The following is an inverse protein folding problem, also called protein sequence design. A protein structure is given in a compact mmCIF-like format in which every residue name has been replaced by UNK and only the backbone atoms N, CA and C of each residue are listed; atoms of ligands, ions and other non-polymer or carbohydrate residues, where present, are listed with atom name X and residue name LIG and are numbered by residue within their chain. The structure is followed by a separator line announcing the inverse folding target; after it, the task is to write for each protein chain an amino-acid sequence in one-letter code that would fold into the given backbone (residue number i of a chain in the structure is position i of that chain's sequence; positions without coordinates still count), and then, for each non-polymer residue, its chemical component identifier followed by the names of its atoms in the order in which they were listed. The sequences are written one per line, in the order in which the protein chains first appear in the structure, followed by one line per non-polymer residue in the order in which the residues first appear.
data_IF_267573522499
#
_entry.id   IF_267573522499
#
_cell.length_a   1.000
_cell.length_b   1.000
_cell.length_c   1.000
_cell.angle_alpha   90.00
_cell.angle_beta   90.00
_cell.angle_gamma   90.00
#
_symmetry.space_group_name_H-M   'P 1'
#
loop_
_entity.id
_entity.type
_entity.pdbx_description
1 polymer ?
#
# COMPACT_ATOMS: atom_id res chain seq x y z
N UNK A 1 -24.02 15.09 -75.54
CA UNK A 1 -23.49 14.62 -74.12
C UNK A 1 -24.80 14.51 -73.56
N UNK A 2 -24.48 13.64 -73.27
CA UNK A 2 -25.56 12.59 -71.74
C UNK A 2 -24.99 11.84 -70.69
N UNK A 3 -24.90 12.06 -69.46
CA UNK A 3 -25.52 10.48 -69.06
C UNK A 3 -27.09 10.65 -67.81
N UNK A 4 -28.08 9.67 -68.29
CA UNK A 4 -28.24 8.55 -67.75
C UNK A 4 -28.05 8.18 -66.34
N UNK A 5 -28.91 7.58 -65.67
CA UNK A 5 -29.17 6.18 -65.25
C UNK A 5 -30.64 6.62 -64.54
N UNK A 6 -31.65 5.65 -64.39
CA UNK A 6 -32.25 3.94 -64.40
C UNK A 6 -31.96 3.76 -63.14
N UNK A 7 -32.88 3.26 -62.54
CA UNK A 7 -33.26 2.00 -61.67
C UNK A 7 -32.48 1.62 -60.74
N UNK A 8 -33.06 0.97 -59.41
CA UNK A 8 -33.28 -0.28 -58.71
C UNK A 8 -33.85 -0.02 -57.72
N UNK A 9 -34.70 -1.14 -56.83
CA UNK A 9 -35.26 -1.79 -55.97
C UNK A 9 -33.95 -2.53 -55.10
N UNK A 10 -33.43 -2.68 -53.53
CA UNK A 10 -32.60 -3.18 -53.20
C UNK A 10 -33.24 -2.90 -51.27
N UNK A 11 -33.86 -3.77 -50.96
CA UNK A 11 -33.47 -4.59 -49.88
C UNK A 11 -32.17 -4.22 -49.23
N UNK A 12 -32.37 -3.70 -47.75
CA UNK A 12 -30.89 -3.75 -46.93
C UNK A 12 -31.02 -3.21 -46.05
N UNK A 13 -30.52 -4.77 -44.49
CA UNK A 13 -29.77 -4.29 -43.16
C UNK A 13 -30.95 -3.60 -42.44
N UNK A 14 -31.58 -4.78 -41.50
CA UNK A 14 -31.89 -4.48 -39.67
C UNK A 14 -30.19 -4.12 -39.39
N UNK A 15 -29.90 -3.03 -38.93
CA UNK A 15 -28.88 -2.76 -37.77
C UNK A 15 -29.43 -3.30 -36.57
N UNK A 16 -29.03 -4.67 -36.32
CA UNK A 16 -29.08 -4.09 -34.83
C UNK A 16 -27.85 -3.63 -33.55
N UNK A 17 -28.31 -2.70 -33.56
CA UNK A 17 -27.54 -1.56 -32.41
C UNK A 17 -27.27 -3.01 -31.42
N UNK A 18 -26.31 -3.45 -31.24
CA UNK A 18 -25.82 -3.72 -30.00
C UNK A 18 -24.95 -2.65 -28.85
N UNK A 19 -25.55 -2.14 -28.92
CA UNK A 19 -25.19 -0.63 -27.43
C UNK A 19 -25.30 -1.77 -26.22
N UNK A 20 -23.63 -2.60 -26.28
CA UNK A 20 -23.38 -3.12 -25.06
C UNK A 20 -22.96 -2.27 -24.19
N UNK A 21 -23.84 -2.32 -23.27
CA UNK A 21 -23.96 -1.63 -21.72
C UNK A 21 -22.19 -2.17 -21.42
N UNK A 22 -21.31 -1.73 -21.77
CA UNK A 22 -20.04 -1.28 -21.46
C UNK A 22 -20.37 -0.67 -20.06
N UNK A 23 -20.72 -1.42 -19.03
CA UNK A 23 -20.20 -0.87 -17.41
C UNK A 23 -19.24 -0.38 -16.77
N UNK A 24 -19.03 0.49 -16.44
CA UNK A 24 -17.59 1.18 -16.85
C UNK A 24 -16.87 0.00 -15.42
N UNK A 25 -16.16 -0.65 -15.61
CA UNK A 25 -15.86 -1.44 -14.40
C UNK A 25 -15.51 -0.23 -13.69
N UNK A 26 -16.62 -0.63 -12.16
CA UNK A 26 -16.28 0.44 -11.20
C UNK A 26 -15.03 -0.03 -10.19
N UNK A 27 -13.72 0.88 -10.68
CA UNK A 27 -12.54 0.38 -9.87
C UNK A 27 -13.16 0.33 -8.21
N UNK A 28 -13.28 -0.67 -7.80
CA UNK A 28 -13.93 -1.00 -6.26
C UNK A 28 -12.71 0.24 -5.33
N UNK A 29 -13.12 1.02 -4.46
CA UNK A 29 -12.03 1.59 -3.96
C UNK A 29 -11.69 0.79 -2.98
N UNK A 30 -10.23 0.69 -2.97
CA UNK A 30 -9.84 -0.16 -1.77
C UNK A 30 -10.50 0.10 -0.18
N UNK A 31 -10.36 -0.80 0.64
CA UNK A 31 -10.72 -0.85 2.10
C UNK A 31 -9.36 0.29 2.97
N UNK A 32 -10.22 0.95 3.36
CA UNK A 32 -9.44 1.38 4.81
C UNK A 32 -8.21 1.09 5.27
N UNK A 33 -8.43 -0.13 5.69
CA UNK A 33 -6.93 -1.39 5.71
C UNK A 33 -6.13 -1.39 4.61
N UNK A 34 -6.57 -1.79 3.04
CA UNK A 34 -6.21 -2.05 2.16
C UNK A 34 -4.90 -0.45 1.68
N UNK A 35 -5.74 0.33 1.57
CA UNK A 35 -5.18 1.81 1.70
C UNK A 35 -4.36 2.04 2.37
N UNK A 36 -4.11 1.85 3.68
CA UNK A 36 -3.21 2.00 4.53
C UNK A 36 -1.84 0.69 4.53
N UNK A 37 -1.99 -0.33 4.12
CA UNK A 37 -1.25 -0.61 3.68
C UNK A 37 -0.53 -0.42 2.55
N UNK A 38 -1.00 -0.40 1.03
CA UNK A 38 -0.72 0.01 0.02
C UNK A 38 0.04 1.22 0.35
N UNK A 39 -0.05 2.18 1.54
CA UNK A 39 0.64 3.48 1.52
C UNK A 39 2.06 3.29 1.58
N UNK A 40 1.62 2.03 2.87
CA UNK A 40 3.00 1.66 3.80
C UNK A 40 3.89 0.85 2.97
N UNK A 41 3.48 -0.07 1.84
CA UNK A 41 4.48 -0.81 1.16
C UNK A 41 5.06 -0.07 0.13
N UNK A 42 4.10 1.41 -0.37
CA UNK A 42 5.06 2.14 -1.59
C UNK A 42 6.02 2.95 -0.67
N UNK A 43 6.32 3.46 0.77
CA UNK A 43 6.93 4.04 1.62
C UNK A 43 7.99 3.07 1.60
N UNK A 44 8.33 1.90 2.30
CA UNK A 44 8.90 1.48 2.50
C UNK A 44 9.41 0.69 1.04
N UNK A 45 9.09 0.08 0.04
CA UNK A 45 9.93 0.18 -0.66
C UNK A 45 10.51 1.18 -1.65
N UNK A 46 9.95 2.86 -1.84
CA UNK A 46 10.80 3.51 -1.11
C UNK A 46 12.08 4.18 -1.26
N UNK A 47 12.29 4.00 0.36
CA UNK A 47 12.86 3.79 1.18
C UNK A 47 14.53 2.62 1.30
N UNK A 48 13.53 1.56 0.06
CA UNK A 48 14.61 0.58 -0.25
C UNK A 48 14.79 0.84 -1.37
N UNK A 49 14.52 1.49 -2.30
CA UNK A 49 15.11 1.97 -3.58
C UNK A 49 16.14 2.90 -3.55
N UNK A 50 15.90 3.92 -2.82
CA UNK A 50 16.98 4.63 -2.04
C UNK A 50 18.21 4.13 -1.30
N UNK A 51 18.20 3.11 -0.67
CA UNK A 51 19.61 2.23 -0.20
C UNK A 51 19.94 1.45 -1.43
N UNK A 52 19.61 1.47 -2.51
CA UNK A 52 19.95 0.61 -4.04
C UNK A 52 19.03 -0.60 -3.71
N UNK A 53 18.12 -1.10 -2.62
CA UNK A 53 18.09 -2.35 -2.72
C UNK A 53 16.76 -2.86 -3.57
N UNK A 54 16.68 -3.75 -3.72
CA UNK A 54 15.28 -4.26 -4.55
C UNK A 54 14.07 -4.89 -3.79
N UNK A 55 13.34 -4.17 -3.50
CA UNK A 55 11.75 -4.34 -2.85
C UNK A 55 11.31 -5.99 -3.05
N UNK A 56 10.97 -6.36 -1.95
CA UNK A 56 10.51 -8.14 -2.58
C UNK A 56 8.95 -7.91 -2.93
N UNK A 57 8.58 -8.02 -4.05
CA UNK A 57 7.42 -8.63 -4.53
C UNK A 57 6.10 -9.27 -3.92
N UNK A 58 5.05 -8.78 -3.34
CA UNK A 58 4.40 -10.06 -2.58
C UNK A 58 4.31 -10.99 -3.43
N UNK A 59 3.88 -12.20 -3.45
CA UNK A 59 3.46 -13.56 -3.85
C UNK A 59 4.66 -13.88 -5.14
N UNK A 60 5.81 -13.25 -5.19
CA UNK A 60 6.82 -13.99 -5.65
C UNK A 60 8.13 -14.85 -5.25
N UNK A 61 8.29 -15.45 -5.80
CA UNK A 61 9.65 -16.58 -5.06
C UNK A 61 10.66 -15.92 -4.84
N UNK A 62 11.43 -16.10 -3.91
CA UNK A 62 12.46 -15.54 -3.60
C UNK A 62 13.40 -16.21 -4.40
N UNK A 63 13.95 -15.90 -5.76
CA UNK A 63 15.11 -16.13 -6.23
C UNK A 63 16.02 -16.05 -5.18
N UNK A 64 17.09 -17.55 -5.64
CA UNK A 64 18.23 -18.31 -4.73
C UNK A 64 19.31 -16.88 -4.42
N UNK A 65 19.16 -15.66 -3.63
CA UNK A 65 19.46 -14.50 -3.58
C UNK A 65 20.92 -15.12 -2.27
N UNK A 66 22.03 -14.67 -2.45
CA UNK A 66 22.80 -15.06 -1.48
C UNK A 66 22.75 -14.39 -0.13
N UNK A 67 23.01 -15.33 0.56
CA UNK A 67 22.59 -15.20 2.25
C UNK A 67 22.98 -13.63 2.70
N UNK A 68 24.27 -13.45 2.77
CA UNK A 68 24.34 -12.37 2.08
C UNK A 68 22.88 -11.17 2.04
N UNK A 69 23.01 -10.92 0.52
CA UNK A 69 21.99 -9.87 -0.12
C UNK A 69 20.74 -10.36 1.17
N UNK A 70 20.29 -11.37 1.60
CA UNK A 70 19.46 -11.66 2.23
C UNK A 70 19.39 -10.47 3.28
N UNK A 71 20.46 -11.18 4.40
CA UNK A 71 20.83 -10.39 5.47
C UNK A 71 20.74 -8.60 5.61
N UNK A 72 21.38 -8.22 3.96
CA UNK A 72 21.29 -6.75 4.31
C UNK A 72 19.64 -6.18 4.03
N UNK A 73 19.24 -6.99 3.18
CA UNK A 73 17.76 -6.48 2.71
C UNK A 73 16.56 -7.00 4.09
N UNK A 74 16.89 -7.80 4.96
CA UNK A 74 16.52 -8.11 6.46
C UNK A 74 16.58 -7.20 7.26
N UNK A 75 17.99 -6.85 6.99
CA UNK A 75 18.53 -5.67 7.93
C UNK A 75 17.87 -4.06 7.47
N UNK A 76 17.66 -4.08 5.94
CA UNK A 76 17.46 -2.77 5.48
C UNK A 76 15.44 -2.33 5.90
N UNK A 77 14.89 -3.76 6.15
CA UNK A 77 13.84 -3.98 5.90
C UNK A 77 12.95 -3.40 7.92
N UNK A 78 13.65 -4.58 8.18
CA UNK A 78 13.22 -3.97 9.76
C UNK A 78 14.33 -4.00 10.57
N UNK A 79 15.71 -3.14 10.41
CA UNK A 79 16.32 -2.41 11.32
C UNK A 79 17.60 -3.15 11.90
N UNK A 80 18.30 -2.67 12.30
CA UNK A 80 19.64 -3.49 13.25
C UNK A 80 20.15 -3.14 14.25
N UNK A 81 19.97 -1.61 14.57
CA UNK A 81 20.31 -1.11 16.23
C UNK A 81 19.21 -2.25 17.13
N UNK A 82 19.59 -1.65 18.13
CA UNK A 82 18.52 -2.75 19.37
C UNK A 82 16.64 -1.96 19.01
N UNK A 83 16.28 -2.92 19.47
CA UNK A 83 14.75 -2.91 19.77
C UNK A 83 14.83 -1.60 20.62
N UNK A 84 14.11 -0.89 20.03
CA UNK A 84 14.04 0.52 20.92
C UNK A 84 12.16 0.57 21.58
N UNK A 85 11.60 -0.10 20.70
CA UNK A 85 10.25 -0.35 21.40
C UNK A 85 9.88 -1.82 22.07
N UNK A 86 9.51 -2.36 23.00
CA UNK A 86 8.95 -3.18 24.14
C UNK A 86 8.21 -3.17 24.73
N UNK A 87 7.22 -4.07 24.71
CA UNK A 87 5.88 -4.00 25.69
C UNK A 87 5.91 -5.73 25.89
N UNK A 88 5.79 -6.22 27.15
CA UNK A 88 5.35 -7.34 27.89
C UNK A 88 3.92 -7.14 27.92
N UNK A 89 3.48 -8.58 27.07
CA UNK A 89 1.70 -8.65 27.56
C UNK A 89 1.68 -9.76 28.73
N UNK A 90 -0.15 -9.31 29.39
CA UNK A 90 -0.51 -10.00 30.32
C UNK A 90 -0.07 -11.43 30.58
N UNK A 91 0.04 -12.62 29.17
CA UNK A 91 0.41 -13.57 29.28
C UNK A 91 2.20 -13.59 29.30
N UNK A 92 3.17 -12.52 29.97
CA UNK A 92 4.68 -12.70 29.67
C UNK A 92 5.33 -12.77 28.69
N UNK A 93 4.47 -12.51 27.93
CA UNK A 93 5.21 -12.57 26.54
C UNK A 93 5.75 -11.20 25.88
N UNK A 94 6.59 -10.93 25.59
CA UNK A 94 7.55 -9.72 25.31
C UNK A 94 7.14 -9.28 24.05
N UNK A 95 7.10 -8.59 23.56
CA UNK A 95 6.57 -7.72 21.65
C UNK A 95 7.73 -7.26 21.91
N UNK A 96 8.86 -7.39 20.70
CA UNK A 96 9.84 -6.00 20.45
C UNK A 96 9.52 -5.42 18.98
N UNK A 97 10.17 -4.25 18.74
CA UNK A 97 10.04 -3.39 17.32
C UNK A 97 11.44 -3.01 17.29
N UNK A 98 12.01 -3.09 16.16
CA UNK A 98 13.21 -1.75 15.90
C UNK A 98 12.74 -0.31 15.53
N UNK A 99 13.21 0.54 15.81
CA UNK A 99 12.55 2.20 15.30
C UNK A 99 13.58 2.58 14.07
N UNK A 100 13.90 1.70 13.86
CA UNK A 100 15.23 1.86 12.81
C UNK A 100 14.65 0.92 11.22
N UNK A 101 15.27 0.93 10.40
CA UNK A 101 14.77 0.39 9.09
C UNK A 101 13.46 0.84 8.07
N UNK A 102 12.99 0.19 6.82
CA UNK A 102 12.35 1.04 5.77
C UNK A 102 10.64 0.71 6.60
N UNK A 103 10.85 -0.03 7.41
CA UNK A 103 9.27 -0.38 7.66
C UNK A 103 8.77 0.70 9.06
N UNK A 104 9.68 0.59 9.73
CA UNK A 104 9.90 1.86 11.07
C UNK A 104 9.44 2.99 10.74
N UNK A 105 10.24 3.52 9.58
CA UNK A 105 10.31 4.18 8.89
C UNK A 105 9.13 5.15 8.36
N UNK A 106 8.63 3.97 7.61
CA UNK A 106 7.01 4.18 6.63
C UNK A 106 5.53 4.26 7.69
N UNK A 107 5.96 3.12 9.17
CA UNK A 107 5.05 3.40 10.96
C UNK A 107 5.04 5.04 10.99
N UNK A 108 6.52 5.55 10.99
CA UNK A 108 6.17 7.03 11.60
C UNK A 108 5.25 8.07 10.74
N UNK A 109 5.83 7.76 9.23
CA UNK A 109 5.45 8.47 8.43
C UNK A 109 3.92 8.24 8.23
N UNK A 110 3.29 7.31 8.35
CA UNK A 110 1.80 7.04 8.61
C UNK A 110 0.74 7.44 9.87
N UNK A 111 1.60 7.09 11.02
CA UNK A 111 1.08 6.76 12.22
C UNK A 111 1.36 8.09 12.97
N UNK A 112 2.36 8.96 13.24
CA UNK A 112 3.33 9.24 13.16
C UNK A 112 3.67 9.79 14.41
N UNK A 113 3.46 9.32 15.61
CA UNK A 113 3.82 8.49 17.51
C UNK A 113 3.48 7.28 17.11
N UNK A 114 5.29 6.94 16.66
CA UNK A 114 5.53 5.12 16.68
C UNK A 114 5.36 4.38 18.10
N UNK A 115 5.80 5.20 18.97
CA UNK A 115 5.54 4.45 20.74
C UNK A 115 4.04 4.15 20.93
N UNK A 116 3.55 5.41 20.51
CA UNK A 116 1.84 5.45 20.62
C UNK A 116 0.88 4.24 20.50
N UNK A 117 1.57 4.18 18.61
CA UNK A 117 1.30 3.30 17.62
C UNK A 117 1.16 1.72 18.11
N UNK A 118 2.62 1.61 18.42
CA UNK A 118 2.92 -0.04 18.96
C UNK A 118 2.46 -0.05 20.33
N UNK A 119 2.06 0.66 21.14
CA UNK A 119 1.92 -0.01 22.23
C UNK A 119 0.11 -0.48 22.55
N UNK A 120 0.11 0.70 21.58
CA UNK A 120 -2.08 0.36 21.08
C UNK A 120 -2.53 -0.51 20.13
N UNK A 121 -1.62 -1.06 19.29
CA UNK A 121 -1.56 -1.77 17.65
C UNK A 121 -0.88 -3.03 18.52
N UNK A 122 -0.18 -3.51 19.28
CA UNK A 122 -0.03 -4.15 20.07
C UNK A 122 -0.36 -4.99 20.66
N UNK A 123 -1.10 -4.15 22.16
CA UNK A 123 -2.18 -4.27 22.58
C UNK A 123 -3.69 -5.28 22.15
N UNK A 124 -4.39 -4.12 21.02
CA UNK A 124 -5.44 -4.17 20.49
C UNK A 124 -5.14 -5.79 19.87
N UNK A 125 -4.20 -5.76 18.84
CA UNK A 125 -3.76 -6.93 18.24
C UNK A 125 -4.20 -8.28 18.79
N UNK A 126 -3.19 -8.12 19.73
CA UNK A 126 -3.11 -9.70 20.61
C UNK A 126 -4.11 -9.76 21.40
N UNK A 127 -5.17 -8.71 22.39
CA UNK A 127 -6.20 -8.88 23.11
C UNK A 127 -7.35 -8.36 22.43
N UNK A 128 -7.55 -8.24 21.45
CA UNK A 128 -8.41 -8.10 20.62
C UNK A 128 -10.21 -7.31 21.42
N UNK A 129 -10.68 -7.58 21.40
CA UNK A 129 -11.99 -7.29 22.36
C UNK A 129 -11.45 -7.28 24.24
N UNK A 130 -10.80 -7.87 24.43
CA UNK A 130 -10.23 -7.80 25.82
C UNK A 130 -9.24 -6.48 26.15
N UNK A 131 -8.99 -6.15 24.83
CA UNK A 131 -7.93 -4.69 24.99
C UNK A 131 -8.84 -4.04 26.08
N UNK A 132 -8.33 -2.87 26.87
CA UNK A 132 -8.54 -1.93 27.59
C UNK A 132 -9.42 -0.68 26.74
N UNK A 133 -10.20 -0.29 26.81
CA UNK A 133 -11.41 0.71 25.54
C UNK A 133 -10.22 1.69 25.47
N UNK A 134 -9.70 2.74 26.35
CA UNK A 134 -8.42 3.86 25.88
C UNK A 134 -7.75 3.35 25.40
N UNK A 135 -7.01 1.79 24.68
CA UNK A 135 -6.21 1.50 24.00
C UNK A 135 -7.01 0.92 22.64
N UNK A 136 -8.13 0.77 22.43
CA UNK A 136 -8.96 0.19 21.30
C UNK A 136 -8.70 1.88 20.55
N UNK A 137 -9.72 2.70 21.60
CA UNK A 137 -9.91 4.55 21.07
C UNK A 137 -8.14 4.92 20.63
N UNK A 138 -7.73 4.60 21.21
CA UNK A 138 -5.84 5.35 21.23
C UNK A 138 -5.29 4.91 19.50
N UNK A 139 -6.06 3.41 19.31
CA UNK A 139 -5.83 2.52 18.22
C UNK A 139 -6.65 3.27 16.68
N UNK A 140 -8.03 3.43 17.37
CA UNK A 140 -8.56 3.56 16.14
C UNK A 140 -8.17 5.50 15.27
N UNK A 141 -8.08 6.18 16.57
CA UNK A 141 -7.82 7.49 16.43
C UNK A 141 -6.30 7.64 15.60
N UNK A 142 -5.48 6.67 15.81
CA UNK A 142 -4.07 6.85 15.22
C UNK A 142 -4.44 6.16 13.57
N UNK A 143 -5.34 4.92 13.60
CA UNK A 143 -5.45 4.81 12.39
C UNK A 143 -6.33 5.16 11.47
N UNK A 144 -6.95 6.29 11.84
CA UNK A 144 -8.15 7.03 11.23
C UNK A 144 -6.40 8.18 10.82
N UNK A 145 -5.74 8.77 11.62
CA UNK A 145 -4.83 9.77 10.77
C UNK A 145 -4.24 8.74 10.18
N UNK A 146 -3.54 7.66 9.90
CA UNK A 146 -2.70 6.74 8.81
C UNK A 146 -3.72 6.74 7.73
N UNK A 147 -5.15 6.18 8.10
CA UNK A 147 -5.82 6.12 6.65
C UNK A 147 -5.56 7.71 6.16
N UNK A 148 -6.14 9.00 6.57
CA UNK A 148 -5.89 10.71 6.08
C UNK A 148 -4.37 10.66 5.32
N UNK A 149 -3.46 10.65 5.83
CA UNK A 149 -2.14 10.01 5.25
C UNK A 149 -2.25 9.24 4.22
N UNK A 150 -2.44 8.06 4.36
CA UNK A 150 -2.38 6.97 3.45
C UNK A 150 -3.05 7.54 1.82
N UNK A 151 -4.07 8.28 2.09
CA UNK A 151 -4.79 8.64 1.32
C UNK A 151 -4.39 9.84 0.34
N UNK A 152 -3.73 10.76 1.17
CA UNK A 152 -2.75 11.71 0.47
C UNK A 152 -1.16 11.12 0.09
N UNK A 153 -1.12 10.52 0.79
CA UNK A 153 0.36 9.89 -0.42
C UNK A 153 -0.20 8.86 -1.74
N UNK A 154 -1.24 8.35 -1.50
CA UNK A 154 -2.22 7.48 -2.91
C UNK A 154 -2.30 8.11 -4.22
N UNK A 155 -3.04 9.73 -3.57
CA UNK A 155 -3.76 10.13 -4.67
C UNK A 155 -2.83 11.26 -5.68
N UNK A 156 -1.67 11.88 -5.10
CA UNK A 156 -0.26 12.57 -4.84
C UNK A 156 0.39 11.89 -5.83
N UNK A 157 0.21 12.34 -7.37
CA UNK A 157 0.84 11.51 -8.47
C UNK A 157 2.59 11.69 -7.93
N UNK A 158 3.63 10.53 -8.86
CA UNK A 158 4.67 10.88 -8.43
C UNK A 158 5.21 12.44 -9.27
N UNK A 159 6.05 13.13 -8.67
CA UNK A 159 6.65 14.42 -9.97
C UNK A 159 6.91 14.07 -10.68
N UNK A 160 6.45 14.39 -12.36
CA UNK A 160 7.04 14.47 -13.69
C UNK A 160 8.68 13.97 -13.09
N UNK A 161 9.49 13.06 -14.36
CA UNK A 161 10.85 13.13 -14.54
C UNK A 161 11.16 14.23 -14.99
N UNK A 162 12.35 14.83 -14.37
CA UNK A 162 12.54 16.52 -14.55
C UNK A 162 13.65 16.01 -16.05
N UNK A 163 13.06 16.29 -17.05
CA UNK A 163 13.72 15.85 -18.39
C UNK A 163 14.83 16.84 -18.90
N UNK A 164 16.03 15.79 -18.46
CA UNK A 164 17.15 16.60 -19.00
C UNK A 164 17.23 16.88 -20.65
N UNK A 165 17.24 18.22 -20.48
CA UNK A 165 17.28 19.11 -21.90
C UNK A 165 18.24 18.67 -22.23
N UNK A 166 18.37 18.80 -23.63
CA UNK A 166 19.92 18.49 -24.45
C UNK A 166 20.53 19.52 -24.44
#
# INVERSE_FOLDING_TARGET
MPPVTRIAAGVLTAGLLLTGCATPAQRTALSPQDTIKAAQQQLTDRCLRDQGLTPPRPGAARKAASSARTQQLADALYGTGRAELSLELPSGHVISQHTDGCLAQAQRKLYGDQPRWFRSSTTVGNLKSAAPAADRDTYDQLRAHALHRARTLLTSAPPAPKGTRP
#
